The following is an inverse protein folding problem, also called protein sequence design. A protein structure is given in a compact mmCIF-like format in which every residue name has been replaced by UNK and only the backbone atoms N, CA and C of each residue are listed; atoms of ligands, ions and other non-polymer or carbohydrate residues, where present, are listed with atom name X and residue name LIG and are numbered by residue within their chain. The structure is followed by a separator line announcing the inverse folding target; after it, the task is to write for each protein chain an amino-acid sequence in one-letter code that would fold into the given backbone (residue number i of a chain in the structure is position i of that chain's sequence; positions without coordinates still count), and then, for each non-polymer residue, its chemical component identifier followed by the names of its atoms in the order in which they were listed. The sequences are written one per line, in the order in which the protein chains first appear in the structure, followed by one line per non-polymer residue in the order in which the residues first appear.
data_IF_766781654834
#
_entry.id   IF_766781654834
#
_cell.length_a   1.000
_cell.length_b   1.000
_cell.length_c   1.000
_cell.angle_alpha   90.00
_cell.angle_beta   90.00
_cell.angle_gamma   90.00
#
_symmetry.space_group_name_H-M   'P 1'
#
loop_
_entity.id
_entity.type
_entity.pdbx_description
1 polymer ?
#
# COMPACT_ATOMS: atom_id res chain seq x y z
N UNK A 1 -12.63 12.20 -7.95
CA UNK A 1 -12.21 10.92 -7.45
C UNK A 1 -10.58 11.60 -6.63
N UNK A 2 -10.47 11.30 -5.71
CA UNK A 2 -9.09 11.27 -5.11
C UNK A 2 -8.12 9.99 -4.80
N UNK A 3 -7.53 9.49 -5.47
CA UNK A 3 -6.84 8.08 -5.72
C UNK A 3 -6.08 8.30 -4.60
N UNK A 4 -6.39 7.63 -2.78
CA UNK A 4 -5.64 7.30 -2.06
C UNK A 4 -4.32 6.74 -2.33
N UNK A 5 -3.40 7.35 -2.14
CA UNK A 5 -1.96 6.77 -2.48
C UNK A 5 -1.54 5.27 -1.38
N UNK A 6 -0.19 5.10 -2.13
CA UNK A 6 0.27 3.96 -1.36
C UNK A 6 0.70 4.40 -0.12
N UNK A 7 1.08 5.78 0.22
CA UNK A 7 1.32 6.45 1.63
C UNK A 7 -0.03 6.72 2.49
N UNK A 8 -0.95 7.27 2.00
CA UNK A 8 -2.52 7.59 2.37
C UNK A 8 -2.80 5.82 2.64
N UNK A 9 -2.85 4.95 2.34
CA UNK A 9 -3.38 3.32 2.07
C UNK A 9 -2.72 3.05 3.81
N UNK A 10 -1.28 2.97 3.30
CA UNK A 10 -0.28 2.58 4.89
C UNK A 10 -0.90 3.11 6.00
N UNK A 11 -1.41 4.09 6.02
CA UNK A 11 -1.34 5.02 7.43
C UNK A 11 -3.10 4.67 7.52
N UNK A 12 -3.92 4.41 6.43
CA UNK A 12 -5.54 3.82 7.07
C UNK A 12 -4.68 2.24 7.85
N UNK A 13 -4.40 1.25 6.70
CA UNK A 13 -3.85 0.17 7.75
C UNK A 13 -3.58 0.10 8.89
N UNK A 14 -2.73 1.18 9.68
CA UNK A 14 -2.34 1.39 10.94
C UNK A 14 -3.69 1.72 11.30
N UNK A 15 -4.58 2.93 10.91
CA UNK A 15 -5.14 3.11 11.34
C UNK A 15 -4.42 4.64 12.70
N UNK A 16 -3.66 5.01 12.13
CA UNK A 16 -3.20 6.66 12.39
C UNK A 16 -3.32 7.65 11.17
N UNK A 17 -3.63 8.49 11.73
CA UNK A 17 -3.54 10.03 11.00
C UNK A 17 -2.22 10.09 9.34
N UNK A 18 -2.64 10.34 8.34
CA UNK A 18 -1.40 10.88 7.39
C UNK A 18 -0.90 12.00 7.39
N UNK A 19 0.37 11.71 7.65
CA UNK A 19 1.09 12.50 7.55
C UNK A 19 2.58 11.94 7.25
N UNK A 20 3.65 12.90 6.45
CA UNK A 20 4.71 12.03 5.87
C UNK A 20 5.32 11.36 6.71
N UNK A 21 5.51 11.56 7.74
CA UNK A 21 6.47 10.96 8.66
C UNK A 21 5.97 9.51 9.21
N UNK A 22 4.45 9.52 9.39
CA UNK A 22 4.02 8.24 9.57
C UNK A 22 4.00 7.48 8.37
N UNK A 23 3.67 8.28 7.21
CA UNK A 23 3.72 7.01 5.84
C UNK A 23 5.34 6.67 6.07
N UNK A 24 6.32 7.39 6.07
CA UNK A 24 7.66 7.31 5.63
C UNK A 24 8.07 5.83 6.38
N UNK A 25 7.95 6.09 7.87
CA UNK A 25 8.20 5.16 8.82
C UNK A 25 7.41 3.83 8.67
N UNK A 26 5.89 3.68 8.05
CA UNK A 26 5.53 2.77 8.04
C UNK A 26 5.70 1.98 6.74
N UNK A 27 6.01 2.98 5.65
CA UNK A 27 6.25 2.28 4.60
C UNK A 27 7.80 1.36 4.56
N UNK A 28 8.85 2.08 5.19
CA UNK A 28 10.20 1.70 5.60
C UNK A 28 10.22 0.07 6.56
N UNK A 29 8.83 0.31 7.29
CA UNK A 29 8.71 -1.32 8.29
C UNK A 29 8.34 -2.35 7.33
N UNK A 30 7.25 -2.19 6.21
CA UNK A 30 6.89 -3.14 5.40
C UNK A 30 8.26 -3.29 4.53
N UNK A 31 8.94 -2.54 4.16
CA UNK A 31 10.22 -2.73 3.19
C UNK A 31 11.03 -4.12 4.23
N UNK A 32 11.39 -3.33 5.18
CA UNK A 32 12.27 -4.21 6.21
C UNK A 32 11.29 -5.22 5.73
N UNK A 33 10.61 -6.06 6.15
CA UNK A 33 10.17 -7.16 6.09
C UNK A 33 10.43 -7.64 4.81
N UNK A 34 10.43 -7.44 3.46
CA UNK A 34 10.89 -7.75 2.54
C UNK A 34 9.74 -8.66 1.28
N UNK A 35 9.07 -8.89 2.11
CA UNK A 35 7.93 -9.61 1.49
C UNK A 35 6.86 -9.60 1.05
N UNK A 36 6.61 -8.51 1.80
CA UNK A 36 5.21 -7.39 2.09
C UNK A 36 5.24 -6.40 1.02
N UNK A 37 3.74 -6.23 0.39
CA UNK A 37 3.30 -4.63 0.15
C UNK A 37 1.96 -4.41 0.45
N UNK A 38 1.81 -3.38 0.56
CA UNK A 38 0.18 -2.50 0.75
C UNK A 38 -0.64 -2.66 -0.54
N UNK A 39 -1.90 -3.13 -0.57
CA UNK A 39 -2.72 -3.34 -1.90
C UNK A 39 -3.92 -3.50 -1.46
N UNK A 40 -5.11 -3.46 -2.53
CA UNK A 40 -6.42 -3.58 -2.33
C UNK A 40 -7.42 -4.45 -3.07
N UNK A 41 -8.01 -5.23 -2.73
CA UNK A 41 -8.85 -6.47 -3.52
C UNK A 41 -10.17 -5.48 -4.22
N UNK A 42 -11.07 -5.38 -3.98
CA UNK A 42 -12.19 -4.90 -4.50
C UNK A 42 -12.41 -3.27 -3.66
N UNK A 43 -12.09 -2.97 -2.80
CA UNK A 43 -12.83 -1.86 -2.06
C UNK A 43 -11.05 -1.08 -1.93
N UNK A 44 -11.19 0.43 -2.52
CA UNK A 44 -10.23 0.91 -1.94
C UNK A 44 -9.45 1.62 -1.18
N UNK A 45 -10.43 1.82 0.15
CA UNK A 45 -10.49 2.12 1.42
C UNK A 45 -10.42 1.39 2.40
N UNK A 46 -10.20 0.17 1.78
CA UNK A 46 -9.84 -1.43 2.80
C UNK A 46 -8.73 -1.45 2.02
N UNK A 47 -7.30 -0.94 2.59
CA UNK A 47 -5.90 -2.02 2.50
C UNK A 47 -5.70 -2.85 2.98
N UNK A 48 -4.73 -4.42 2.82
CA UNK A 48 -4.61 -5.24 2.93
C UNK A 48 -2.87 -5.06 2.35
N UNK A 49 -2.66 -6.51 3.62
CA UNK A 49 -0.52 -6.67 3.62
C UNK A 49 -0.56 -7.83 2.97
N UNK A 50 0.13 -7.82 1.60
CA UNK A 50 -0.01 -9.38 0.96
C UNK A 50 1.21 -9.25 0.26
N UNK A 51 1.60 -10.52 0.38
CA UNK A 51 3.02 -11.08 -0.36
C UNK A 51 3.44 -10.66 -1.66
N UNK A 52 4.50 -9.79 -1.96
CA UNK A 52 4.81 -9.47 -3.32
C UNK A 52 4.16 -10.71 -4.54
N UNK A 53 4.78 -11.85 -4.13
CA UNK A 53 4.83 -13.02 -4.77
C UNK A 53 3.43 -13.25 -4.94
N UNK A 54 1.92 -13.15 -4.56
CA UNK A 54 0.64 -13.20 -4.36
C UNK A 54 -0.12 -12.41 -4.62
N UNK A 55 0.44 -10.63 -4.94
CA UNK A 55 0.66 -9.79 -5.89
C UNK A 55 0.66 -10.27 -7.35
N UNK A 56 1.62 -10.57 -7.65
CA UNK A 56 2.14 -11.08 -8.97
C UNK A 56 1.30 -11.74 -9.27
N UNK A 57 1.24 -12.93 -8.74
CA UNK A 57 0.47 -14.36 -9.26
C UNK A 57 -0.97 -13.96 -9.49
N UNK A 58 -1.45 -13.15 -8.77
CA UNK A 58 -3.18 -12.90 -8.80
C UNK A 58 -3.77 -11.18 -8.94
N UNK A 59 -3.13 -10.74 -9.74
CA UNK A 59 -2.97 -9.45 -10.54
C UNK A 59 -4.46 -8.80 -10.51
N UNK A 60 -5.44 -9.82 -10.72
CA UNK A 60 -7.12 -8.90 -10.78
C UNK A 60 -7.86 -9.56 -9.63
N UNK A 61 -6.83 -9.97 -8.90
CA UNK A 61 -7.21 -9.98 -7.48
C UNK A 61 -6.59 -8.70 -6.21
N UNK A 62 -5.55 -8.52 -6.75
CA UNK A 62 -4.55 -7.87 -5.78
C UNK A 62 -4.19 -6.84 -6.16
N UNK A 63 -4.28 -5.15 -6.35
CA UNK A 63 -4.08 -3.95 -6.86
C UNK A 63 -3.61 -3.39 -6.17
N UNK A 64 -2.49 -3.04 -6.59
CA UNK A 64 -1.65 -1.97 -5.96
C UNK A 64 -1.82 -0.41 -6.17
N UNK A 65 -1.65 -0.10 -4.90
CA UNK A 65 -1.96 1.59 -4.99
C UNK A 65 -0.75 2.56 -5.79
N UNK A 66 -1.37 3.10 -6.31
CA UNK A 66 -0.38 4.56 -7.11
C UNK A 66 0.60 5.11 -5.87
N UNK A 67 1.80 5.26 -6.43
CA UNK A 67 2.68 5.92 -5.22
C UNK A 67 2.37 7.61 -5.65
N UNK A 68 2.39 8.69 -4.52
CA UNK A 68 2.39 9.78 -4.53
C UNK A 68 3.86 10.45 -5.59
N UNK A 69 4.65 9.61 -6.07
CA UNK A 69 5.72 9.73 -6.43
C UNK A 69 5.60 8.78 -7.86
N UNK A 70 4.77 9.49 -8.90
CA UNK A 70 4.30 8.48 -10.12
C UNK A 70 5.79 8.12 -10.39
N UNK A 71 6.51 7.14 -10.07
CA UNK A 71 7.22 6.21 -10.49
C UNK A 71 6.44 4.78 -10.85
N UNK A 72 6.47 4.30 -11.97
CA UNK A 72 6.48 3.12 -12.29
C UNK A 72 7.46 2.23 -12.61
N UNK A 73 7.73 1.13 -11.32
CA UNK A 73 8.52 0.16 -11.56
C UNK A 73 8.25 -1.20 -12.07
#
# INVERSE_FOLDING_TARGET
MEDITREQAICMFYSVEFNHENAARLLKRIDDLGELDICFENDYEKPVLVTRKKILAEPHHYKRYRSSTGKEF
#
